data_IF_111727328438
#
_entry.id   IF_111727328438
#
_cell.length_a   1.000
_cell.length_b   1.000
_cell.length_c   1.000
_cell.angle_alpha   90.00
_cell.angle_beta   90.00
_cell.angle_gamma   90.00
#
_symmetry.space_group_name_H-M   'P 1'
#
loop_
_entity.id
_entity.type
_entity.pdbx_description
1 polymer ?
#
# COMPACT_ATOMS: atom_id res chain seq x y z
N UNK A 1 6.87 4.41 -37.22
CA UNK A 1 5.74 4.49 -36.13
C UNK A 1 5.87 4.24 -34.71
N UNK A 2 6.53 5.34 -34.14
CA UNK A 2 7.17 4.74 -32.51
C UNK A 2 7.21 5.80 -32.00
N UNK A 3 6.21 7.10 -31.89
CA UNK A 3 5.76 8.17 -30.75
C UNK A 3 5.16 8.19 -29.82
N UNK A 4 4.12 7.11 -30.25
CA UNK A 4 2.58 6.81 -29.36
C UNK A 4 3.64 6.62 -27.89
N UNK A 5 3.77 4.75 -27.74
CA UNK A 5 3.87 4.80 -26.94
C UNK A 5 4.40 5.29 -25.67
N UNK A 6 5.60 6.45 -25.58
CA UNK A 6 6.58 7.28 -25.15
C UNK A 6 5.37 8.08 -24.07
N UNK A 7 4.55 8.53 -25.13
CA UNK A 7 3.38 9.46 -24.54
C UNK A 7 2.43 9.00 -23.30
N UNK A 8 2.37 7.89 -23.74
CA UNK A 8 1.33 7.37 -22.48
C UNK A 8 2.08 7.49 -21.10
N UNK A 9 2.99 6.75 -20.96
CA UNK A 9 4.13 6.72 -19.36
C UNK A 9 4.21 8.36 -18.94
N UNK A 10 3.70 9.56 -19.60
CA UNK A 10 3.91 11.00 -19.12
C UNK A 10 2.50 11.47 -19.16
N UNK A 11 1.26 10.65 -19.41
CA UNK A 11 -0.04 11.08 -19.23
C UNK A 11 -0.74 10.54 -18.13
N UNK A 12 -0.28 10.05 -17.42
CA UNK A 12 -0.53 9.18 -15.49
C UNK A 12 -0.35 10.15 -14.87
N UNK A 13 0.30 11.37 -15.19
CA UNK A 13 0.44 12.65 -14.26
C UNK A 13 -0.62 13.44 -14.29
N UNK A 14 -1.87 13.26 -14.67
CA UNK A 14 -2.96 14.17 -15.08
C UNK A 14 -4.27 13.38 -14.22
N UNK A 15 -4.62 13.30 -13.03
CA UNK A 15 -5.74 13.26 -12.00
C UNK A 15 -5.26 13.79 -10.96
N UNK A 16 -5.40 15.33 -11.59
CA UNK A 16 -4.98 16.12 -10.20
C UNK A 16 -4.02 16.26 -8.73
N UNK A 17 -2.99 16.80 -9.49
CA UNK A 17 -1.71 17.59 -8.37
C UNK A 17 -1.21 17.17 -7.34
N UNK A 18 -0.42 15.90 -7.88
CA UNK A 18 0.57 14.84 -7.37
C UNK A 18 2.00 15.71 -6.20
N UNK A 19 1.87 16.60 -7.22
CA UNK A 19 3.52 17.62 -6.43
C UNK A 19 3.39 17.98 -5.14
N UNK A 20 2.11 17.99 -4.91
CA UNK A 20 1.87 18.87 -3.52
C UNK A 20 1.87 17.54 -2.42
N UNK A 21 1.29 16.14 -2.75
CA UNK A 21 1.02 15.59 -1.28
C UNK A 21 2.28 15.04 -0.21
N UNK A 22 1.50 15.47 0.86
CA UNK A 22 2.85 14.89 1.99
C UNK A 22 1.83 14.42 3.09
N UNK A 23 2.19 13.65 3.71
CA UNK A 23 1.61 12.56 4.42
C UNK A 23 2.01 13.47 6.16
N UNK A 24 1.10 14.58 6.44
CA UNK A 24 1.21 15.54 7.76
C UNK A 24 -0.06 15.05 8.64
N UNK A 25 -0.68 14.34 8.46
CA UNK A 25 -1.99 14.07 9.09
C UNK A 25 -3.06 15.07 8.67
N UNK A 26 -2.77 15.88 7.34
CA UNK A 26 -4.20 16.66 7.10
C UNK A 26 -5.16 15.85 6.57
N UNK A 27 -4.70 14.73 5.38
CA UNK A 27 -5.26 13.52 5.01
C UNK A 27 -5.02 11.83 5.65
N UNK A 28 -5.62 11.16 5.01
CA UNK A 28 -5.56 9.48 5.46
C UNK A 28 -5.40 8.98 4.68
N UNK A 29 -4.73 9.28 3.18
CA UNK A 29 -4.43 8.57 1.81
C UNK A 29 -2.90 7.91 2.49
N UNK A 30 -3.14 6.92 3.02
CA UNK A 30 -2.52 6.02 3.44
C UNK A 30 -1.96 5.39 2.34
N UNK A 31 -2.41 4.83 1.44
CA UNK A 31 -2.30 4.14 0.24
C UNK A 31 -1.51 4.94 -0.64
N UNK A 32 -1.51 6.16 -0.69
CA UNK A 32 -0.92 7.23 -1.46
C UNK A 32 0.53 7.34 -0.57
N UNK A 33 0.85 7.42 0.65
CA UNK A 33 2.31 7.58 1.45
C UNK A 33 2.84 6.37 1.21
N UNK A 34 2.41 5.13 0.89
CA UNK A 34 2.65 3.58 1.00
C UNK A 34 3.28 3.21 -0.27
N UNK A 35 2.45 3.61 -1.72
CA UNK A 35 2.35 4.20 -2.71
C UNK A 35 3.97 4.85 -2.83
N UNK A 36 4.27 6.02 -2.52
CA UNK A 36 5.27 7.03 -2.49
C UNK A 36 6.35 5.81 -1.76
N UNK A 37 6.34 5.57 -0.72
CA UNK A 37 7.60 4.71 -0.33
C UNK A 37 7.98 3.61 -1.30
N UNK A 38 7.33 3.03 -1.53
CA UNK A 38 7.02 1.80 -2.75
C UNK A 38 8.06 2.23 -3.89
N UNK A 39 7.50 3.36 -4.61
CA UNK A 39 9.00 4.13 -5.65
C UNK A 39 9.82 4.71 -4.92
N UNK A 40 10.14 4.86 -3.88
CA UNK A 40 11.40 5.26 -3.14
C UNK A 40 12.12 4.22 -3.04
N UNK A 41 12.00 2.55 -3.11
CA UNK A 41 12.69 1.94 -2.97
C UNK A 41 12.45 0.55 -1.59
N UNK A 42 11.66 1.41 -0.66
CA UNK A 42 11.48 1.11 0.63
C UNK A 42 10.91 -0.20 0.65
N UNK A 43 11.73 -0.86 1.96
CA UNK A 43 11.09 -2.20 2.16
C UNK A 43 10.12 -2.12 3.39
N UNK A 44 9.86 -3.18 3.33
CA UNK A 44 9.11 -3.83 5.24
C UNK A 44 8.58 -5.09 4.85
N UNK A 45 8.68 -5.72 6.17
CA UNK A 45 8.14 -7.09 5.93
C UNK A 45 6.44 -7.23 5.57
N UNK A 46 6.31 -8.97 4.98
CA UNK A 46 4.82 -8.67 4.99
C UNK A 46 3.92 -8.98 5.87
N UNK A 47 2.50 -7.98 5.51
CA UNK A 47 1.85 -7.97 6.69
C UNK A 47 1.24 -9.75 7.04
N UNK A 48 1.43 -9.66 8.47
CA UNK A 48 1.11 -11.23 9.39
C UNK A 48 -0.49 -10.54 9.35
N UNK A 49 -1.61 -11.86 9.13
CA UNK A 49 -2.43 -11.67 9.08
C UNK A 49 -3.08 -13.34 9.35
N UNK A 50 -4.13 -13.12 10.48
CA UNK A 50 -4.57 -14.85 10.42
C UNK A 50 -5.70 -14.91 9.64
N UNK A 51 -5.97 -13.74 8.35
CA UNK A 51 -6.89 -14.46 7.29
C UNK A 51 -6.88 -12.83 6.59
N UNK A 52 -6.60 -13.22 5.01
CA UNK A 52 -6.76 -12.29 4.07
C UNK A 52 -8.17 -11.93 3.97
N UNK A 53 -9.35 -10.98 3.67
CA UNK A 53 -10.15 -10.28 3.94
C UNK A 53 -11.06 -10.83 2.36
N UNK A 54 -11.52 -11.61 2.11
CA UNK A 54 -12.71 -11.56 0.72
C UNK A 54 -12.66 -10.46 0.21
N UNK A 55 -13.20 -9.37 0.45
CA UNK A 55 -13.22 -7.94 -0.19
C UNK A 55 -11.76 -7.61 -0.68
N UNK A 56 -10.48 -7.83 -0.13
CA UNK A 56 -9.11 -7.71 -0.83
C UNK A 56 -8.70 -8.92 -1.50
N UNK A 57 -9.14 -10.40 -1.69
CA UNK A 57 -9.36 -11.26 -2.10
C UNK A 57 -9.70 -11.48 -3.32
N UNK A 58 -10.61 -10.95 -3.66
CA UNK A 58 -11.87 -10.79 -4.90
C UNK A 58 -11.20 -9.53 -5.80
N UNK A 59 -11.27 -8.31 -5.26
CA UNK A 59 -10.15 -7.14 -5.98
C UNK A 59 -8.95 -7.69 -6.15
N UNK A 60 -8.20 -8.52 -5.81
CA UNK A 60 -7.07 -8.89 -6.16
C UNK A 60 -7.07 -9.87 -7.79
N UNK A 61 -8.03 -11.10 -7.40
CA UNK A 61 -8.67 -11.58 -8.40
C UNK A 61 -9.02 -11.74 -9.33
N UNK A 62 -9.32 -10.39 -9.60
CA UNK A 62 -9.90 -9.37 -10.85
C UNK A 62 -8.50 -9.12 -11.57
N UNK A 63 -7.64 -9.31 -11.06
CA UNK A 63 -6.29 -8.60 -11.73
C UNK A 63 -4.89 -9.90 -11.91
N UNK A 64 -5.89 -11.41 -11.34
CA UNK A 64 -4.91 -12.40 -11.10
C UNK A 64 -4.15 -12.49 -10.42
N UNK A 65 -4.06 -11.49 -9.83
CA UNK A 65 -3.08 -11.34 -8.31
C UNK A 65 -3.16 -11.91 -6.69
N UNK A 66 -2.14 -12.76 -6.20
CA UNK A 66 -2.13 -13.39 -5.35
C UNK A 66 -1.75 -12.13 -3.88
N UNK A 67 -2.56 -11.97 -2.65
CA UNK A 67 -2.19 -11.43 -1.72
C UNK A 67 -0.39 -11.15 -1.11
N UNK A 68 -0.14 -12.82 -0.95
CA UNK A 68 1.24 -13.01 -0.82
C UNK A 68 2.01 -13.12 -1.48
N UNK A 69 2.03 -13.09 -2.66
CA UNK A 69 3.33 -12.59 -4.21
C UNK A 69 3.50 -10.56 -3.63
N UNK A 70 2.41 -10.42 -3.10
CA UNK A 70 2.45 -8.65 -3.26
C UNK A 70 3.30 -7.98 -1.88
N UNK A 71 4.43 -7.02 -2.38
CA UNK A 71 5.74 -6.21 -1.27
C UNK A 71 4.91 -6.19 0.03
N UNK A 72 4.84 -5.88 1.33
CA UNK A 72 4.59 -5.73 2.53
C UNK A 72 3.78 -4.44 2.26
N UNK A 73 4.53 -2.99 1.71
CA UNK A 73 4.20 -2.21 1.51
C UNK A 73 2.91 -1.89 0.93
N UNK A 74 2.69 -2.65 -0.37
CA UNK A 74 1.31 -2.71 -1.09
C UNK A 74 0.40 -3.65 -0.80
N UNK A 75 0.77 -4.84 0.22
CA UNK A 75 0.13 -5.57 1.45
C UNK A 75 -1.05 -4.60 2.36
N UNK A 76 -0.35 -3.38 2.57
CA UNK A 76 -1.30 -2.70 3.70
C UNK A 76 -1.64 -1.60 2.75
N UNK A 77 -1.45 -0.93 1.79
CA UNK A 77 -1.95 -0.26 1.22
C UNK A 77 -3.27 -0.94 0.28
N UNK A 78 -3.48 -1.65 -0.19
CA UNK A 78 -4.53 -2.56 -0.73
C UNK A 78 -5.43 -2.70 0.60
N UNK A 79 -5.15 -3.21 1.61
CA UNK A 79 -5.73 -3.61 3.04
C UNK A 79 -6.37 -2.13 2.98
N UNK A 80 -5.83 -1.09 3.30
CA UNK A 80 -6.22 0.53 3.86
C UNK A 80 -7.26 0.79 2.70
N UNK A 81 -6.82 0.89 1.29
CA UNK A 81 -7.75 1.18 0.58
C UNK A 81 -9.03 0.55 0.24
N UNK A 82 -8.93 -0.87 0.56
CA UNK A 82 -10.35 -1.90 0.66
C UNK A 82 -11.00 -1.20 1.99
N UNK A 83 -10.68 -0.71 3.12
CA UNK A 83 -11.43 -0.15 4.04
C UNK A 83 -11.16 -0.99 5.36
N UNK A 84 -9.90 -1.71 5.32
CA UNK A 84 -9.69 -2.73 6.53
C UNK A 84 -8.26 -2.14 6.95
N UNK A 85 -7.94 -2.17 9.06
CA UNK A 85 -7.24 -1.80 9.54
C UNK A 85 -6.84 -3.44 10.36
N UNK A 86 -6.00 -3.30 11.29
CA UNK A 86 -5.16 -4.68 11.33
C UNK A 86 -5.38 -4.49 13.10
N UNK A 87 -5.93 -5.23 13.88
CA UNK A 87 -5.90 -5.64 15.08
C UNK A 87 -4.75 -5.94 16.01
N UNK A 88 -4.55 -5.78 17.34
CA UNK A 88 -3.80 -6.22 17.78
C UNK A 88 -3.04 -7.88 17.99
N UNK A 89 -4.34 -7.99 17.23
CA UNK A 89 -4.19 -9.99 17.26
C UNK A 89 -4.00 -10.38 15.53
N UNK A 90 -3.58 -9.15 14.97
CA UNK A 90 -3.21 -9.34 13.83
C UNK A 90 -4.63 -10.10 12.84
N UNK A 91 -5.93 -9.46 13.03
CA UNK A 91 -7.18 -10.01 12.19
C UNK A 91 -7.12 -8.59 11.36
N UNK A 92 -7.62 -8.92 10.35
CA UNK A 92 -8.29 -8.03 9.51
C UNK A 92 -9.33 -7.28 9.58
N UNK A 93 -9.62 -6.02 10.11
CA UNK A 93 -10.92 -5.74 10.67
C UNK A 93 -11.83 -4.47 9.92
N UNK A 94 -12.74 -4.98 9.40
CA UNK A 94 -13.88 -3.90 8.97
C UNK A 94 -13.83 -2.08 9.14
N UNK A 95 -13.38 -1.28 8.33
CA UNK A 95 -13.36 0.10 8.52
C UNK A 95 -14.49 0.35 7.86
N UNK A 96 -15.87 0.58 7.91
CA UNK A 96 -16.73 1.64 7.02
C UNK A 96 -16.64 3.42 7.16
N UNK A 97 -16.33 3.92 5.98
CA UNK A 97 -16.78 5.67 5.79
C UNK A 97 -18.21 5.69 6.01
N UNK A 98 -17.93 6.94 6.34
CA UNK A 98 -19.36 7.38 6.63
C UNK A 98 -19.72 8.49 5.52
N UNK A 99 -20.70 8.62 5.37
CA UNK A 99 -21.12 9.88 4.02
C UNK A 99 -20.87 9.28 2.98
N UNK A 100 -20.07 10.36 2.27
CA UNK A 100 -19.35 10.40 1.12
C UNK A 100 -17.71 10.56 1.52
N UNK A 101 -17.31 10.17 2.48
CA UNK A 101 -16.16 10.15 2.74
C UNK A 101 -15.34 8.34 1.91
N UNK A 102 -14.05 8.66 1.88
CA UNK A 102 -13.52 7.62 1.15
C UNK A 102 -12.09 7.40 2.42
N UNK A 103 -11.47 6.22 2.53
CA UNK A 103 -10.37 5.96 3.48
C UNK A 103 -9.24 7.01 3.13
N UNK A 104 -9.07 7.54 2.09
CA UNK A 104 -8.53 8.96 2.20
C UNK A 104 -8.48 10.41 2.79
N UNK A 105 -9.57 10.25 2.86
CA UNK A 105 -10.18 11.55 3.53
C UNK A 105 -10.75 11.59 5.00
N UNK A 106 -10.92 10.54 5.78
CA UNK A 106 -11.67 10.42 7.03
C UNK A 106 -10.33 10.66 8.16
N UNK A 107 -9.70 11.18 7.66
CA UNK A 107 -8.90 12.17 8.85
C UNK A 107 -9.53 13.22 8.96
N UNK A 108 -9.87 13.66 10.70
CA UNK A 108 -10.72 14.86 10.61
C UNK A 108 -9.58 16.21 10.86
N UNK A 109 -9.80 17.09 10.06
CA UNK A 109 -9.48 18.43 10.30
C UNK A 109 -9.39 18.71 11.36
N UNK A 110 -8.25 19.54 12.33
CA UNK A 110 -8.15 20.11 13.32
C UNK A 110 -9.04 21.56 14.35
N UNK A 111 -9.89 21.69 13.39
CA UNK A 111 -11.00 22.85 13.70
C UNK A 111 -12.21 21.91 14.01
N UNK A 112 -12.80 20.62 13.10
CA UNK A 112 -13.61 20.04 13.66
C UNK A 112 -12.92 19.81 14.74
N UNK A 113 -12.52 19.08 15.37
CA UNK A 113 -12.15 18.42 16.59
C UNK A 113 -11.93 19.96 17.50
N UNK A 114 -11.97 20.91 17.32
CA UNK A 114 -11.35 22.37 18.37
C UNK A 114 -13.63 22.62 18.29
N UNK A 115 -13.93 22.75 17.18
CA UNK A 115 -15.20 22.61 17.29
C UNK A 115 -15.97 21.94 17.86
N UNK A 116 -15.86 20.61 17.75
CA UNK A 116 -16.28 19.76 19.10
C UNK A 116 -16.10 19.63 20.90
N UNK A 117 -15.28 20.98 20.67
CA UNK A 117 -15.12 21.12 22.19
C UNK A 117 -13.83 21.00 22.57
N UNK A 118 -12.93 19.96 21.71
CA UNK A 118 -11.81 19.39 22.34
C UNK A 118 -10.35 20.01 22.32
N UNK A 119 -9.88 19.86 22.97
CA UNK A 119 -8.38 20.84 23.08
C UNK A 119 -6.99 20.12 22.66
N UNK A 120 -5.88 20.82 22.38
CA UNK A 120 -4.95 20.04 21.63
C UNK A 120 -3.57 20.15 22.55
N UNK A 121 -2.86 19.26 22.82
CA UNK A 121 -1.18 19.28 22.95
C UNK A 121 -0.21 19.59 21.70
N UNK A 122 0.28 20.60 21.70
CA UNK A 122 1.45 21.12 20.86
C UNK A 122 2.47 20.31 20.79
N UNK A 123 3.06 19.71 19.94
CA UNK A 123 4.14 18.64 19.44
C UNK A 123 5.11 19.55 18.52
N UNK A 124 6.10 20.11 18.92
CA UNK A 124 7.13 20.59 18.15
C UNK A 124 7.75 19.15 16.99
N UNK A 125 7.74 19.09 15.93
CA UNK A 125 8.49 18.30 14.86
C UNK A 125 9.71 18.38 14.49
N UNK A 126 10.36 17.83 14.25
CA UNK A 126 11.99 17.98 13.81
C UNK A 126 11.95 19.46 12.63
N UNK A 127 11.07 18.97 11.50
CA UNK A 127 10.80 20.29 10.65
C UNK A 127 10.43 21.49 11.19
N UNK A 128 10.01 21.59 12.12
CA UNK A 128 9.88 23.11 12.92
C UNK A 128 8.24 23.01 12.43
N UNK A 129 7.48 22.00 11.96
CA UNK A 129 6.07 22.02 12.08
C UNK A 129 5.23 21.37 13.11
N UNK A 130 4.23 22.30 13.90
CA UNK A 130 3.77 22.20 15.09
C UNK A 130 2.69 20.84 14.26
N UNK A 131 2.77 19.39 15.24
CA UNK A 131 2.03 18.36 15.49
C UNK A 131 0.81 18.90 16.58
N UNK A 132 -0.35 18.21 16.23
CA UNK A 132 -1.36 18.63 17.47
C UNK A 132 -1.91 16.98 17.91
N UNK A 133 -2.39 16.62 19.33
CA UNK A 133 -2.56 15.38 19.66
C UNK A 133 -3.79 15.59 20.73
N UNK A 134 -5.01 15.32 20.60
CA UNK A 134 -5.71 15.21 21.79
C UNK A 134 -6.12 15.65 23.23
N UNK A 135 -6.06 16.63 23.88
CA UNK A 135 -5.58 16.13 25.47
C UNK A 135 -6.93 16.20 26.05
N UNK A 136 -8.02 17.41 26.26
CA UNK A 136 -9.52 17.56 27.05
C UNK A 136 -10.18 16.61 25.65
N UNK A 137 -11.19 16.08 25.88
CA UNK A 137 -11.79 15.26 24.74
C UNK A 137 -12.31 14.30 25.28
N UNK A 138 -13.80 14.21 25.79
CA UNK A 138 -14.72 13.33 25.71
C UNK A 138 -14.66 12.25 24.75
N UNK A 139 -15.81 11.04 24.99
CA UNK A 139 -15.92 9.76 23.97
C UNK A 139 -16.95 10.81 22.88
N UNK A 140 -18.33 11.58 23.75
CA UNK A 140 -18.65 11.86 22.42
C UNK A 140 -18.40 13.18 21.98
N UNK A 141 -17.81 13.61 22.57
CA UNK A 141 -16.94 15.19 21.82
C UNK A 141 -16.26 14.25 20.18
N UNK A 142 -15.12 13.46 20.64
CA UNK A 142 -14.70 12.66 19.65
C UNK A 142 -15.45 12.39 18.38
N UNK A 143 -16.44 11.44 18.80
CA UNK A 143 -17.37 10.45 17.91
C UNK A 143 -18.50 11.43 17.23
N UNK A 144 -18.39 12.68 17.82
CA UNK A 144 -19.49 13.74 17.31
C UNK A 144 -18.48 13.88 15.69
N UNK A 145 -17.33 13.49 15.40
CA UNK A 145 -16.70 14.15 14.49
C UNK A 145 -16.17 13.34 14.02
N UNK A 146 -16.35 12.18 13.98
CA UNK A 146 -15.66 10.74 13.34
C UNK A 146 -16.65 10.74 12.45
N UNK A 147 -15.11 9.93 10.98
CA UNK A 147 -15.88 9.79 10.31
C UNK A 147 -15.65 8.57 9.48
N UNK A 148 -15.46 7.21 10.55
CA UNK A 148 -15.77 5.95 10.31
C UNK A 148 -15.98 5.32 11.44
N UNK A 149 -16.61 4.11 10.79
CA UNK A 149 -16.94 2.88 12.26
C UNK A 149 -15.97 2.11 11.68
N UNK A 150 -15.69 1.27 12.99
CA UNK A 150 -14.68 0.12 12.31
C UNK A 150 -15.73 -1.09 13.16
N UNK A 151 -15.32 -2.30 12.68
CA UNK A 151 -15.75 -3.97 13.44
C UNK A 151 -15.58 -3.82 14.41
N UNK A 152 -16.33 -4.79 15.25
CA UNK A 152 -15.89 -5.03 16.82
C UNK A 152 -14.98 -5.94 17.17
N UNK A 153 -13.55 -5.44 17.86
CA UNK A 153 -12.75 -6.45 17.74
C UNK A 153 -12.03 -6.26 19.29
N UNK A 154 -11.66 -7.54 19.49
CA UNK A 154 -10.91 -7.35 21.26
C UNK A 154 -9.45 -6.76 20.73
N UNK A 155 -9.23 -5.85 22.55
CA UNK A 155 -7.81 -5.59 22.61
C UNK A 155 -8.07 -5.70 23.97
N UNK A 156 -6.93 -6.82 24.94
CA UNK A 156 -6.60 -6.63 25.60
C UNK A 156 -6.25 -5.89 26.64
N UNK A 157 -5.01 -4.96 26.09
CA UNK A 157 -4.36 -4.06 26.74
C UNK A 157 -5.55 -2.25 26.05
N UNK A 158 -6.81 -2.70 25.71
CA UNK A 158 -8.14 -1.52 25.50
C UNK A 158 -7.92 -0.76 26.89
N UNK A 159 -7.67 -1.21 28.09
CA UNK A 159 -8.33 -0.98 29.38
C UNK A 159 -6.73 -0.22 30.30
N UNK A 160 -6.57 0.97 29.71
CA UNK A 160 -5.55 1.92 30.38
C UNK A 160 -4.59 2.11 28.83
N UNK A 161 -5.01 2.32 27.97
CA UNK A 161 -4.43 2.05 26.61
C UNK A 161 -4.40 4.20 26.83
N UNK A 162 -3.55 4.88 27.21
CA UNK A 162 -3.71 6.34 27.66
C UNK A 162 -2.89 7.05 26.26
N UNK A 163 -3.88 6.67 25.03
CA UNK A 163 -2.68 7.39 23.84
C UNK A 163 -3.54 8.52 23.64
N UNK A 164 -2.97 8.94 22.37
CA UNK A 164 -3.93 10.16 21.74
C UNK A 164 -4.98 9.58 20.67
N UNK A 165 -6.37 9.89 20.80
CA UNK A 165 -7.36 9.11 20.32
C UNK A 165 -7.57 9.93 18.93
N UNK A 166 -7.05 11.18 18.99
CA UNK A 166 -6.83 11.39 17.39
C UNK A 166 -5.22 12.63 17.74
N UNK A 167 -4.45 12.26 16.30
CA UNK A 167 -3.61 13.07 15.82
C UNK A 167 -3.54 13.54 14.38
N UNK A 168 -3.13 14.85 14.80
CA UNK A 168 -2.24 15.76 13.45
C UNK A 168 -1.13 15.46 13.02
N UNK A 169 -0.66 14.73 12.14
CA UNK A 169 1.26 14.73 12.36
C UNK A 169 1.86 13.96 11.25
N UNK A 170 2.96 14.00 10.90
CA UNK A 170 3.78 12.97 10.24
C UNK A 170 4.79 13.00 9.38
N UNK A 171 5.42 12.51 8.60
CA UNK A 171 6.86 12.64 7.98
C UNK A 171 6.58 12.18 6.30
N UNK A 172 7.34 12.80 5.76
CA UNK A 172 6.98 12.11 4.20
C UNK A 172 7.84 10.68 4.05
N UNK A 173 8.97 10.62 4.90
CA UNK A 173 9.31 9.24 5.16
C UNK A 173 8.68 8.19 5.87
N UNK A 174 8.17 8.85 6.41
CA UNK A 174 6.74 7.86 7.37
C UNK A 174 6.64 6.32 6.44
N UNK A 175 6.56 5.32 6.74
CA UNK A 175 6.21 4.28 6.09
C UNK A 175 4.79 3.88 7.01
N UNK A 176 3.74 4.17 7.34
CA UNK A 176 2.32 4.69 7.96
C UNK A 176 1.95 2.80 8.24
N UNK A 177 1.73 2.73 9.57
CA UNK A 177 1.10 1.66 9.54
C UNK A 177 -0.65 1.57 9.33
N UNK A 178 -1.37 0.48 9.59
CA UNK A 178 -3.52 0.52 9.79
C UNK A 178 -3.40 0.08 10.98
N UNK A 179 -2.56 -0.04 12.16
CA UNK A 179 -2.95 -0.37 13.05
C UNK A 179 -4.11 0.26 14.42
N UNK A 180 -5.16 -1.24 14.26
CA UNK A 180 -6.08 -0.25 15.24
C UNK A 180 -5.63 -0.67 16.57
N UNK A 181 -6.67 0.49 17.39
CA UNK A 181 -6.55 1.00 18.97
C UNK A 181 -7.78 0.93 19.66
N UNK A 182 -7.91 0.24 20.50
CA UNK A 182 -9.52 0.48 21.59
C UNK A 182 -8.74 1.27 22.19
N UNK A 183 -9.01 2.83 22.34
CA UNK A 183 -9.05 3.66 23.79
C UNK A 183 -10.16 3.82 24.89
N UNK A 184 -10.51 3.20 25.69
CA UNK A 184 -11.54 2.82 26.77
C UNK A 184 -10.97 3.59 28.13
N UNK A 185 -11.48 4.47 28.27
CA UNK A 185 -11.30 5.01 29.99
C UNK A 185 -12.76 5.06 30.38
N UNK A 186 -12.59 5.31 31.91
CA UNK A 186 -13.28 6.02 32.54
C UNK A 186 -13.08 7.67 32.93
N UNK A 187 -14.08 8.51 32.37
CA UNK A 187 -13.53 9.72 32.52
C UNK A 187 -14.22 9.91 34.18
N UNK A 188 -12.96 10.59 34.75
CA UNK A 188 -12.74 10.83 36.12
C UNK A 188 -13.75 12.19 36.76
N UNK A 189 -14.13 12.67 36.06
CA UNK A 189 -15.08 14.08 36.29
C UNK A 189 -16.66 13.44 36.06
N UNK A 190 -17.04 13.30 34.97
CA UNK A 190 -18.43 12.39 34.82
C UNK A 190 -18.78 11.12 35.37
N UNK A 191 -17.54 10.66 35.43
CA UNK A 191 -17.46 8.86 36.02
C UNK A 191 -18.53 8.14 34.62
N UNK A 192 -18.64 8.61 33.53
CA UNK A 192 -18.99 7.94 32.08
C UNK A 192 -17.90 7.30 31.71
N UNK A 193 -18.38 5.64 31.08
CA UNK A 193 -16.76 4.81 30.54
C UNK A 193 -17.53 5.44 29.22
N UNK A 194 -16.28 6.05 28.40
CA UNK A 194 -15.96 5.80 26.94
C UNK A 194 -15.19 4.97 26.72
N UNK A 195 -15.62 4.58 24.93
CA UNK A 195 -14.94 3.45 24.27
C UNK A 195 -14.66 3.97 22.43
N UNK A 196 -13.58 4.64 22.20
CA UNK A 196 -13.12 5.13 20.83
C UNK A 196 -11.89 3.70 20.16
N UNK A 197 -12.54 3.71 19.21
CA UNK A 197 -11.65 3.15 18.79
C UNK A 197 -10.62 3.88 17.65
N UNK A 198 -9.35 3.79 16.83
CA UNK A 198 -8.68 4.64 16.43
C UNK A 198 -8.02 3.69 15.55
N UNK A 199 -7.58 4.51 14.35
CA UNK A 199 -6.78 3.86 13.52
C UNK A 199 -5.28 4.63 13.77
N UNK A 200 -4.06 3.87 14.18
CA UNK A 200 -2.97 4.69 14.46
C UNK A 200 -1.85 4.15 13.33
N UNK A 201 -1.23 4.98 12.64
CA UNK A 201 0.31 5.29 11.40
C UNK A 201 1.17 4.27 12.40
N UNK A 202 1.75 4.45 13.39
CA UNK A 202 2.84 3.89 13.91
C UNK A 202 2.71 2.90 14.68
N UNK A 203 3.74 1.77 15.19
CA UNK A 203 4.01 0.72 16.26
C UNK A 203 3.50 1.82 17.87
N UNK A 204 2.91 1.16 18.36
CA UNK A 204 2.93 0.89 20.04
C UNK A 204 4.17 1.44 20.79
N UNK A 205 5.41 1.18 20.35
CA UNK A 205 6.63 1.57 21.11
C UNK A 205 6.69 3.22 20.90
N UNK A 206 6.33 3.49 19.61
CA UNK A 206 6.21 5.18 19.47
C UNK A 206 5.11 5.80 18.93
N UNK A 207 3.94 5.49 19.68
CA UNK A 207 2.94 6.04 19.71
C UNK A 207 3.29 7.12 21.10
N UNK A 208 2.82 8.44 21.10
CA UNK A 208 3.26 9.11 22.50
C UNK A 208 1.96 8.78 23.71
N UNK A 209 2.32 8.83 24.57
CA UNK A 209 1.63 8.45 25.51
C UNK A 209 0.74 10.31 25.72
N UNK A 210 -0.58 10.33 26.70
CA UNK A 210 -1.35 11.34 26.57
C UNK A 210 -0.83 12.25 27.89
N UNK A 211 -0.98 13.50 26.87
CA UNK A 211 -0.23 14.71 27.12
C UNK A 211 1.55 14.95 27.28
N UNK A 212 2.02 13.82 26.55
CA UNK A 212 3.27 13.60 26.24
C UNK A 212 3.34 13.96 24.44
N UNK A 213 4.21 14.35 24.39
CA UNK A 213 4.89 14.74 22.79
C UNK A 213 5.77 13.09 22.64
N UNK A 214 5.93 12.69 21.18
CA UNK A 214 6.58 11.72 21.17
C UNK A 214 8.45 11.97 21.44
N UNK A 215 8.98 11.33 22.11
CA UNK A 215 10.10 11.69 22.46
C UNK A 215 11.28 11.86 21.83
N UNK A 216 11.39 11.42 20.37
CA UNK A 216 12.08 11.13 19.33
C UNK A 216 11.26 11.06 17.99
N UNK A 217 11.55 11.74 17.37
CA UNK A 217 11.41 11.66 15.59
C UNK A 217 9.81 12.62 15.62
N UNK A 218 9.23 12.54 14.30
CA UNK A 218 7.86 12.99 13.71
C UNK A 218 6.90 12.49 14.26
N UNK A 219 5.53 13.50 14.66
CA UNK A 219 4.02 12.65 15.55
C UNK A 219 3.76 11.94 14.11
N UNK A 220 2.74 11.22 14.24
CA UNK A 220 1.84 10.06 13.81
C UNK A 220 0.50 10.81 13.43
N UNK A 221 -0.37 10.07 12.32
CA UNK A 221 -1.43 10.02 12.29
C UNK A 221 -2.18 9.33 13.18
N UNK A 222 -3.46 9.67 13.67
CA UNK A 222 -4.09 9.03 14.53
C UNK A 222 -5.90 9.16 14.05
N UNK A 223 -6.48 8.50 13.73
CA UNK A 223 -8.06 8.49 13.17
C UNK A 223 -8.74 8.14 14.18
N UNK A 224 -10.43 8.75 14.76
CA UNK A 224 -10.99 8.34 15.30
C UNK A 224 -11.99 7.42 14.74
N UNK A 225 -12.72 6.51 15.52
CA UNK A 225 -13.80 5.74 14.68
C UNK A 225 -14.57 5.45 15.83
N UNK A 226 -16.19 5.52 15.51
CA UNK A 226 -17.19 4.59 16.18
C UNK A 226 -16.70 3.09 16.35
N UNK A 227 -17.15 2.31 16.98
CA UNK A 227 -17.36 1.08 17.09
C UNK A 227 -18.69 0.81 16.38
N UNK A 228 -18.43 -0.49 15.80
CA UNK A 228 -19.56 -0.81 15.59
C UNK A 228 -20.75 -1.14 16.14
N UNK A 229 -20.64 -2.06 17.45
CA UNK A 229 -21.50 -2.50 18.58
C UNK A 229 -22.22 -1.25 19.33
N UNK A 230 -21.74 -0.08 19.63
CA UNK A 230 -22.01 0.81 20.10
C UNK A 230 -22.53 2.23 18.72
N UNK A 231 -22.62 2.23 18.15
CA UNK A 231 -24.15 3.28 17.25
C UNK A 231 -25.02 3.44 17.37
N UNK A 232 -25.27 4.54 16.60
CA UNK A 232 -26.74 4.95 16.69
C UNK A 232 -27.25 4.25 15.71
N UNK A 233 -28.39 4.35 15.24
CA UNK A 233 -29.24 3.93 13.84
C UNK A 233 -28.76 5.14 12.79
N UNK A 234 -28.94 6.60 12.99
CA UNK A 234 -28.23 7.66 12.20
C UNK A 234 -26.69 7.42 11.80
N UNK A 235 -25.78 6.63 12.69
CA UNK A 235 -24.41 6.58 12.38
C UNK A 235 -24.45 5.38 11.31
N UNK A 236 -25.26 4.09 11.69
CA UNK A 236 -25.51 3.07 11.09
C UNK A 236 -25.85 3.17 9.64
N UNK A 237 -26.96 4.35 9.59
CA UNK A 237 -27.73 4.64 8.18
C UNK A 237 -26.31 5.53 7.32
N UNK A 238 -25.43 6.16 7.81
CA UNK A 238 -24.16 6.83 7.36
C UNK A 238 -23.54 6.05 6.83
N UNK A 239 -23.35 4.99 7.64
CA UNK A 239 -22.09 3.70 7.42
C UNK A 239 -22.16 3.54 5.56
N UNK A 240 -20.87 3.40 4.82
CA UNK A 240 -20.74 3.02 3.71
C UNK A 240 -19.46 2.07 3.41
N UNK A 241 -19.50 0.80 2.72
CA UNK A 241 -18.47 0.09 2.92
C UNK A 241 -17.52 0.77 2.08
N UNK A 242 -16.39 1.29 2.04
CA UNK A 242 -15.55 1.62 0.72
C UNK A 242 -15.26 0.52 0.16
N UNK A 243 -15.33 0.96 -1.01
CA UNK A 243 -14.77 0.97 -2.77
C UNK A 243 -13.13 1.32 -2.91
N UNK A 244 -12.54 0.34 -3.28
CA UNK A 244 -10.88 0.45 -3.07
C UNK A 244 -11.06 1.43 -4.21
N UNK A 245 -10.26 2.43 -4.46
CA UNK A 245 -9.61 3.55 -5.57
C UNK A 245 -9.25 3.08 -6.41
N UNK A 246 -9.83 3.80 -8.10
CA UNK A 246 -9.66 3.49 -9.68
C UNK A 246 -7.43 3.65 -9.33
N UNK A 247 -7.04 4.26 -8.92
CA UNK A 247 -5.45 5.07 -9.29
C UNK A 247 -5.10 3.10 -8.23
N UNK A 248 -5.20 2.85 -7.19
CA UNK A 248 -4.64 1.77 -6.63
C UNK A 248 -4.85 0.84 -7.39
N UNK A 249 -5.95 0.47 -8.23
CA UNK A 249 -6.20 -0.55 -9.20
C UNK A 249 -5.27 -0.37 -10.36
N UNK A 250 -5.22 0.32 -10.78
CA UNK A 250 -4.43 1.26 -12.07
C UNK A 250 -2.66 0.69 -11.40
N UNK A 251 -2.07 0.86 -10.42
CA UNK A 251 -1.10 0.60 -9.47
C UNK A 251 -0.92 -0.66 -9.28
N UNK A 252 -1.81 -1.64 -9.08
CA UNK A 252 -1.89 -2.94 -9.01
C UNK A 252 -1.91 -3.69 -9.98
N UNK A 253 -2.29 -3.17 -11.29
CA UNK A 253 -2.21 -3.73 -12.43
C UNK A 253 -1.28 -3.64 -13.02
N UNK A 254 -1.18 -2.42 -13.64
CA UNK A 254 0.53 -1.71 -14.22
C UNK A 254 1.63 -2.59 -13.55
N UNK A 255 1.93 -2.96 -12.26
CA UNK A 255 3.49 -3.41 -11.37
C UNK A 255 3.36 -4.72 -11.20
N UNK A 256 1.86 -5.52 -11.04
CA UNK A 256 1.82 -6.69 -10.35
C UNK A 256 0.92 -7.95 -10.92
N UNK A 257 0.17 -7.39 -12.20
CA UNK A 257 -1.25 -8.60 -12.83
C UNK A 257 -0.32 -9.05 -13.44
N UNK A 258 -0.69 -10.70 -13.42
CA UNK A 258 -0.09 -11.59 -14.23
C UNK A 258 -0.90 -11.84 -15.93
N UNK A 259 0.05 -10.96 -16.52
CA UNK A 259 -0.40 -10.92 -17.87
C UNK A 259 -0.54 -12.32 -18.34
N UNK A 260 -1.47 -13.31 -18.73
CA UNK A 260 -1.26 -14.60 -19.36
C UNK A 260 -0.79 -14.89 -20.61
N UNK A 261 -0.59 -13.30 -21.28
CA UNK A 261 -0.14 -12.75 -22.42
C UNK A 261 1.08 -13.56 -22.60
N UNK A 262 2.36 -12.75 -21.29
CA UNK A 262 3.67 -12.89 -21.55
C UNK A 262 4.17 -14.54 -21.05
N UNK A 263 3.18 -15.09 -20.58
CA UNK A 263 3.20 -16.45 -20.51
C UNK A 263 3.80 -17.54 -22.03
N UNK A 264 1.84 -16.75 -22.87
CA UNK A 264 1.86 -17.40 -23.93
C UNK A 264 2.93 -16.73 -25.07
N UNK A 265 3.44 -16.14 -24.88
CA UNK A 265 4.08 -15.50 -25.86
C UNK A 265 5.90 -16.51 -25.54
N UNK A 266 5.93 -16.97 -24.31
CA UNK A 266 7.39 -17.19 -23.80
C UNK A 266 7.26 -18.54 -24.21
N UNK A 267 6.00 -19.61 -24.25
CA UNK A 267 5.74 -20.59 -24.90
C UNK A 267 6.35 -20.53 -26.37
N UNK A 268 5.45 -19.29 -27.02
CA UNK A 268 5.55 -19.26 -28.73
C UNK A 268 7.21 -19.36 -28.96
N UNK A 269 7.70 -18.49 -28.48
CA UNK A 269 9.09 -18.09 -28.15
C UNK A 269 10.42 -19.40 -28.06
N UNK A 270 9.82 -20.27 -27.00
CA UNK A 270 10.36 -21.34 -27.23
C UNK A 270 10.18 -22.55 -28.12
N UNK A 271 8.74 -22.53 -28.42
CA UNK A 271 8.30 -23.62 -29.42
C UNK A 271 9.15 -22.90 -30.61
N UNK A 272 9.08 -21.80 -31.38
CA UNK A 272 9.51 -21.70 -32.39
C UNK A 272 11.14 -22.28 -32.16
N UNK A 273 12.34 -21.64 -31.35
CA UNK A 273 13.48 -22.04 -30.60
C UNK A 273 13.55 -22.99 -31.10
N UNK A 274 12.92 -24.32 -30.43
CA UNK A 274 12.87 -25.44 -30.80
C UNK A 274 12.86 -26.09 -32.21
N UNK A 275 11.57 -25.54 -32.96
CA UNK A 275 11.35 -25.57 -34.25
C UNK A 275 12.41 -25.53 -34.69
N UNK A 276 12.80 -24.65 -35.07
CA UNK A 276 14.38 -23.81 -35.52
C UNK A 276 15.43 -24.95 -35.36
N UNK A 277 15.37 -25.32 -33.99
CA UNK A 277 16.64 -26.19 -33.58
C UNK A 277 16.60 -27.56 -34.67
N UNK A 278 15.65 -28.14 -34.41
CA UNK A 278 14.93 -29.10 -35.57
C UNK A 278 14.83 -29.34 -36.80
N UNK A 279 14.50 -28.09 -37.22
CA UNK A 279 14.83 -27.74 -39.30
C UNK A 279 16.37 -27.85 -38.97
N UNK A 280 17.04 -26.88 -38.62
CA UNK A 280 18.80 -26.90 -37.89
C UNK A 280 19.06 -28.33 -38.44
N UNK A 281 18.69 -29.23 -37.30
CA UNK A 281 19.54 -30.89 -36.95
C UNK A 281 19.10 -31.65 -38.44
N UNK A 282 17.74 -31.43 -38.96
CA UNK A 282 17.47 -32.23 -39.99
C UNK A 282 17.89 -31.60 -41.35
N UNK A 283 18.27 -30.56 -41.20
CA UNK A 283 19.33 -29.59 -42.30
C UNK A 283 20.98 -30.17 -42.32
N UNK A 284 20.96 -30.04 -40.88
CA UNK A 284 22.66 -30.72 -40.99
C UNK A 284 22.25 -32.45 -41.21
N UNK A 285 21.04 -32.99 -41.75
CA UNK A 285 21.42 -34.70 -42.07
C UNK A 285 21.43 -34.25 -43.78
N UNK A 286 21.39 -32.93 -43.63
CA UNK A 286 20.76 -32.89 -45.52
C UNK A 286 22.34 -32.63 -46.07
N UNK A 287 23.06 -31.18 -45.83
CA UNK A 287 23.34 -30.83 -46.27
C UNK A 287 25.08 -30.54 -45.62
N UNK A 288 25.95 -31.93 -46.28
CA UNK A 288 27.50 -31.17 -46.03
C UNK A 288 27.75 -29.89 -46.87
N UNK A 289 28.25 -29.28 -46.06
CA UNK A 289 28.98 -28.16 -46.88
C UNK A 289 28.30 -26.84 -47.02
N UNK A 290 28.90 -25.56 -45.99
CA UNK A 290 28.96 -24.46 -46.49
C UNK A 290 27.81 -23.42 -45.80
N UNK A 291 28.13 -22.99 -44.79
CA UNK A 291 27.62 -21.15 -44.38
C UNK A 291 27.56 -21.21 -42.77
N UNK A 292 28.70 -21.42 -42.26
CA UNK A 292 29.20 -20.51 -41.35
C UNK A 292 30.05 -19.28 -41.35
N UNK A 293 28.97 -18.41 -41.64
CA UNK A 293 29.77 -16.45 -41.90
C UNK A 293 28.70 -15.29 -41.20
N UNK A 294 27.27 -16.17 -41.56
CA UNK A 294 26.46 -14.60 -41.42
C UNK A 294 25.25 -14.77 -40.00
N UNK A 295 25.41 -15.65 -39.50
CA UNK A 295 24.67 -15.21 -38.66
C UNK A 295 25.06 -14.58 -37.27
N UNK A 296 26.62 -14.62 -37.47
CA UNK A 296 27.34 -13.98 -35.94
C UNK A 296 26.82 -12.67 -35.92
N UNK A 297 26.91 -11.98 -36.84
CA UNK A 297 26.56 -10.39 -36.67
C UNK A 297 24.90 -9.80 -36.24
N UNK A 298 23.90 -10.47 -36.61
CA UNK A 298 22.40 -9.86 -36.74
C UNK A 298 21.79 -10.52 -35.53
N UNK A 299 22.33 -11.06 -34.46
CA UNK A 299 22.45 -11.48 -32.73
C UNK A 299 22.40 -10.72 -32.15
N UNK A 300 23.71 -9.59 -32.48
CA UNK A 300 24.06 -9.16 -30.79
C UNK A 300 23.74 -7.25 -31.01
N UNK A 301 23.02 -7.40 -32.50
CA UNK A 301 22.58 -5.98 -32.95
C UNK A 301 20.99 -5.66 -32.58
N UNK A 302 20.18 -6.94 -32.01
CA UNK A 302 19.50 -7.19 -31.50
C UNK A 302 19.22 -6.43 -29.75
N UNK A 303 20.46 -6.75 -29.26
CA UNK A 303 20.74 -6.18 -27.60
C UNK A 303 20.60 -4.92 -27.01
N UNK A 304 21.22 -3.95 -28.21
CA UNK A 304 21.97 -2.95 -27.70
C UNK A 304 20.93 -2.44 -27.15
N UNK A 305 19.49 -2.07 -27.19
CA UNK A 305 18.65 -1.37 -27.13
C UNK A 305 18.12 -1.10 -25.59
N UNK A 306 18.48 -2.38 -24.36
CA UNK A 306 17.75 -2.14 -23.06
C UNK A 306 18.82 -2.32 -21.88
N UNK A 307 18.62 -1.66 -21.05
CA UNK A 307 19.60 -1.80 -20.08
C UNK A 307 18.99 -2.11 -18.45
N UNK A 308 19.31 -3.48 -18.56
CA UNK A 308 19.58 -4.12 -17.48
C UNK A 308 19.20 -6.11 -18.00
N UNK A 309 19.99 -6.61 -18.92
CA UNK A 309 20.87 -7.59 -19.26
C UNK A 309 22.26 -8.40 -18.80
N UNK A 310 22.98 -8.03 -18.24
CA UNK A 310 24.29 -8.39 -17.92
C UNK A 310 24.39 -9.96 -17.92
N UNK A 311 23.09 -10.73 -16.84
CA UNK A 311 22.91 -12.20 -17.14
C UNK A 311 22.23 -12.90 -17.93
N UNK A 312 21.87 -12.42 -18.79
CA UNK A 312 21.28 -13.09 -20.11
C UNK A 312 22.10 -13.03 -20.84
N UNK A 313 22.97 -11.86 -21.43
CA UNK A 313 24.28 -11.60 -22.00
C UNK A 313 25.49 -12.43 -21.86
N UNK A 314 25.96 -12.55 -20.66
CA UNK A 314 27.14 -13.75 -20.46
C UNK A 314 26.11 -15.45 -20.50
N UNK A 315 25.31 -15.48 -20.58
CA UNK A 315 24.46 -16.64 -20.73
C UNK A 315 24.89 -17.11 -22.10
N UNK A 316 24.22 -15.94 -22.88
CA UNK A 316 24.20 -16.56 -24.50
C UNK A 316 25.83 -16.47 -25.03
N UNK A 317 26.60 -15.70 -24.71
CA UNK A 317 28.06 -15.47 -25.02
C UNK A 317 28.64 -16.94 -24.32
N UNK A 318 28.21 -17.79 -23.40
CA UNK A 318 28.38 -18.73 -23.16
C UNK A 318 28.29 -20.01 -23.60
N UNK A 319 27.10 -20.41 -24.11
CA UNK A 319 26.46 -20.52 -24.97
C UNK A 319 26.67 -20.91 -26.10
N UNK A 320 26.96 -20.14 -26.79
CA UNK A 320 27.89 -19.61 -28.39
C UNK A 320 29.15 -20.21 -28.24
N UNK A 321 29.88 -19.57 -27.09
CA UNK A 321 31.12 -20.56 -27.29
C UNK A 321 31.17 -22.09 -26.93
N UNK A 322 30.15 -22.58 -26.24
CA UNK A 322 30.57 -23.73 -26.07
C UNK A 322 29.83 -25.08 -27.65
N UNK A 323 28.93 -24.29 -28.38
CA UNK A 323 28.75 -24.37 -29.65
C UNK A 323 29.56 -24.36 -30.98
N UNK A 324 30.11 -23.27 -29.87
CA UNK A 324 31.35 -23.48 -31.18
C UNK A 324 32.83 -24.21 -30.91
N UNK A 325 32.66 -24.92 -29.57
CA UNK A 325 34.37 -25.35 -29.36
C UNK A 325 33.64 -27.21 -29.60
N UNK A 326 32.21 -27.72 -29.62
CA UNK A 326 31.33 -28.87 -30.22
C UNK A 326 31.49 -29.13 -31.34
N UNK A 327 32.36 -27.93 -32.66
CA UNK A 327 31.74 -27.99 -34.12
C UNK A 327 33.18 -28.48 -34.51
N UNK A 328 34.21 -28.60 -33.79
CA UNK A 328 35.52 -28.77 -33.85
C UNK A 328 36.27 -29.98 -33.76
#
# INVERSE_FOLDING_TARGET
MTVESRNVFRNLDSTASDENFVFDGTNSDIAKQLYIRHQAGDTVDQVSLNSVPTAVTDRLGDLNIKFEDLPGLVQRAVLWDTGFGISPDNDAIQIWTMNNYTMANIAIPQNDVSEAGCTFKKCMQPNSVAAYYTLICSGDQMLSVSRCVIDKFKYEGAVDYLGAMWAKGGNSTLTPQIRLRDHSWTDPVSNESYSVYAVHTVPNALEASWNQCPDSGYAALAVPCHRSDSISDEVKAAMRTPTGSDWVTTWLKDEFAVDNSNSLRLILIISGVVLVLILLAFDRKKQSKLLLGTLSTRLIISLDGHPNQGNLRQLLRDSLANLLSSAS
#
